data_IF_424804939065
#
_entry.id   IF_424804939065
#
_cell.length_a   1.000
_cell.length_b   1.000
_cell.length_c   1.000
_cell.angle_alpha   90.00
_cell.angle_beta   90.00
_cell.angle_gamma   90.00
#
_symmetry.space_group_name_H-M   'P 1'
#
loop_
_entity.id
_entity.type
_entity.pdbx_description
1 polymer ?
#
# COMPACT_ATOMS: atom_id res chain seq x y z
N UNK A 1 47.09 45.12 3.42
CA UNK A 1 46.73 45.51 4.68
C UNK A 1 45.67 44.31 5.04
N UNK A 2 45.75 43.43 5.52
CA UNK A 2 45.76 43.01 6.58
C UNK A 2 44.47 41.96 6.52
N UNK A 3 44.48 40.60 6.97
CA UNK A 3 44.30 39.98 8.14
C UNK A 3 43.09 40.03 8.25
N UNK A 4 42.24 38.73 8.56
CA UNK A 4 42.51 36.97 8.85
C UNK A 4 42.26 36.36 8.48
N UNK A 5 42.70 34.65 8.81
CA UNK A 5 42.21 33.22 8.10
C UNK A 5 41.43 33.16 9.09
N UNK A 6 40.26 31.97 9.16
CA UNK A 6 40.16 30.73 9.91
C UNK A 6 39.35 29.51 9.26
N UNK A 7 40.96 28.16 9.23
CA UNK A 7 40.96 27.00 8.85
C UNK A 7 40.52 26.18 9.72
N UNK A 8 39.51 25.55 9.76
CA UNK A 8 39.49 24.52 10.71
C UNK A 8 40.12 23.14 10.54
N UNK A 9 41.28 22.60 11.46
CA UNK A 9 41.95 21.38 11.84
C UNK A 9 41.50 20.19 10.92
N UNK A 10 42.66 19.87 10.62
CA UNK A 10 42.46 18.34 10.17
C UNK A 10 43.52 17.93 11.69
N UNK A 11 42.78 16.88 12.10
CA UNK A 11 43.24 15.72 13.82
C UNK A 11 44.19 14.69 13.18
N UNK A 12 45.24 15.15 13.63
CA UNK A 12 46.70 13.63 13.65
C UNK A 12 46.65 12.52 14.59
N UNK A 13 46.82 11.50 14.53
CA UNK A 13 47.11 10.84 15.58
C UNK A 13 48.64 10.98 16.42
N UNK A 14 48.46 10.91 17.41
CA UNK A 14 49.58 10.66 18.55
C UNK A 14 50.40 9.27 18.57
N UNK A 15 51.95 9.42 18.38
CA UNK A 15 52.63 8.01 18.66
C UNK A 15 52.94 8.42 20.02
N UNK A 16 53.00 6.58 20.85
CA UNK A 16 53.25 6.47 22.29
C UNK A 16 54.70 6.71 22.24
N UNK A 17 55.17 7.20 23.52
CA UNK A 17 56.66 7.13 24.17
C UNK A 17 57.05 5.55 24.30
N UNK A 18 58.71 5.85 23.91
CA UNK A 18 59.59 4.52 24.84
C UNK A 18 59.74 4.48 26.59
N UNK A 19 59.96 3.44 26.74
CA UNK A 19 60.40 3.98 28.35
C UNK A 19 61.39 2.91 28.39
N UNK A 20 62.75 3.22 28.44
CA UNK A 20 64.05 2.55 29.10
C UNK A 20 64.30 2.14 30.46
N UNK A 21 64.88 1.01 30.70
CA UNK A 21 66.02 0.54 31.66
C UNK A 21 65.90 -0.60 31.75
N UNK A 22 67.50 -0.93 31.23
CA UNK A 22 68.99 -1.38 31.79
C UNK A 22 68.69 -2.84 32.68
N UNK A 23 69.20 -3.51 32.96
CA UNK A 23 70.70 -3.82 32.29
C UNK A 23 70.88 -5.54 32.46
N UNK A 24 72.78 -5.76 32.16
CA UNK A 24 73.38 -7.14 31.69
C UNK A 24 73.12 -8.04 33.19
N UNK A 25 73.09 -9.22 32.68
CA UNK A 25 74.13 -9.85 33.30
C UNK A 25 73.87 -11.52 32.16
N UNK A 26 75.34 -11.94 31.34
CA UNK A 26 75.90 -13.05 31.69
C UNK A 26 74.55 -14.96 31.11
N UNK A 27 75.67 -15.58 30.53
CA UNK A 27 75.37 -16.43 29.55
C UNK A 27 75.71 -17.81 30.25
N UNK A 28 74.55 -18.28 30.84
CA UNK A 28 75.21 -20.12 30.76
C UNK A 28 73.84 -21.39 30.57
N UNK A 29 74.51 -21.93 29.42
CA UNK A 29 73.81 -23.14 28.79
C UNK A 29 73.74 -24.03 29.27
N UNK A 30 72.49 -24.87 30.05
CA UNK A 30 72.42 -26.23 30.13
C UNK A 30 71.03 -27.13 29.11
N UNK A 31 71.40 -27.86 29.30
CA UNK A 31 70.13 -28.59 28.28
C UNK A 31 69.60 -29.50 29.24
N UNK A 32 67.83 -29.25 29.31
CA UNK A 32 67.06 -30.75 29.48
C UNK A 32 66.00 -30.34 28.74
N UNK A 33 65.40 -31.18 28.09
CA UNK A 33 64.00 -31.67 27.29
C UNK A 33 62.58 -30.74 27.90
N UNK A 34 62.01 -30.29 27.31
CA UNK A 34 60.35 -30.81 26.77
C UNK A 34 59.71 -30.26 25.62
N UNK A 35 58.93 -31.14 24.94
CA UNK A 35 58.29 -30.56 24.28
C UNK A 35 57.15 -29.92 24.67
N UNK A 36 56.84 -28.36 24.31
CA UNK A 36 55.89 -27.86 24.62
C UNK A 36 55.42 -26.56 23.11
N UNK A 37 54.31 -27.15 22.86
CA UNK A 37 53.66 -27.62 21.66
C UNK A 37 53.63 -25.79 21.59
N UNK A 38 54.47 -24.59 21.33
CA UNK A 38 54.27 -23.40 21.02
C UNK A 38 52.98 -23.07 20.55
N UNK A 39 51.58 -22.71 20.84
CA UNK A 39 50.82 -22.43 20.45
C UNK A 39 51.24 -20.98 20.21
N UNK A 40 50.99 -20.66 18.70
CA UNK A 40 51.17 -19.21 18.14
C UNK A 40 50.06 -18.62 18.70
N UNK A 41 51.09 -17.45 19.21
CA UNK A 41 49.77 -16.11 19.66
C UNK A 41 48.94 -15.84 18.61
N UNK A 42 47.77 -16.42 18.16
CA UNK A 42 46.50 -15.80 16.98
C UNK A 42 47.08 -14.00 16.92
N UNK A 43 47.04 -13.07 16.44
CA UNK A 43 47.38 -11.84 16.49
C UNK A 43 46.39 -11.04 15.51
N UNK A 44 45.25 -10.58 16.10
CA UNK A 44 44.10 -10.24 14.81
C UNK A 44 44.95 -9.04 14.55
N UNK A 45 45.07 -9.46 12.77
CA UNK A 45 45.31 -8.07 11.95
C UNK A 45 43.92 -7.67 11.60
N UNK A 46 43.90 -6.18 12.11
CA UNK A 46 42.92 -5.12 11.20
C UNK A 46 43.37 -5.30 9.69
N UNK A 47 42.76 -5.73 8.69
CA UNK A 47 42.99 -5.35 7.12
C UNK A 47 41.86 -4.66 6.93
N UNK A 48 42.16 -3.60 6.06
CA UNK A 48 40.87 -2.93 5.44
C UNK A 48 41.47 -2.96 4.10
N UNK A 49 39.95 -3.28 3.30
CA UNK A 49 39.75 -3.64 2.11
C UNK A 49 38.37 -2.44 1.46
N UNK A 50 38.85 -2.66 0.10
CA UNK A 50 37.95 -1.68 -0.64
C UNK A 50 36.61 -2.38 -0.55
N UNK A 51 35.60 -2.17 0.26
CA UNK A 51 34.28 -3.04 0.20
C UNK A 51 33.52 -1.93 -0.52
N UNK A 52 32.74 -3.17 -1.86
CA UNK A 52 32.08 -2.15 -3.36
C UNK A 52 30.69 -2.15 -2.32
N UNK A 53 30.33 -1.07 -2.46
CA UNK A 53 28.76 -0.66 -1.79
C UNK A 53 27.67 -0.25 -2.66
N UNK A 54 28.19 -0.65 -4.06
CA UNK A 54 26.67 -0.41 -4.67
C UNK A 54 26.62 -1.77 -5.54
N UNK A 55 26.13 -2.98 -5.32
CA UNK A 55 26.13 -4.37 -5.60
C UNK A 55 24.61 -4.27 -6.33
N UNK A 56 23.54 -3.25 -5.97
CA UNK A 56 22.41 -2.88 -6.32
C UNK A 56 22.22 -2.62 -7.99
N UNK A 57 22.04 -3.90 -9.13
CA UNK A 57 21.46 -3.66 -10.03
C UNK A 57 20.85 -3.19 -10.96
N UNK A 58 20.72 -1.53 -11.92
CA UNK A 58 19.21 -1.25 -12.09
C UNK A 58 18.48 -1.72 -12.60
N UNK A 59 17.63 -3.20 -12.21
CA UNK A 59 17.27 -4.09 -12.95
C UNK A 59 16.05 -3.52 -13.62
N UNK A 60 15.30 -2.28 -13.67
CA UNK A 60 14.40 -1.67 -14.13
C UNK A 60 15.05 -0.96 -15.32
N UNK A 61 16.26 -1.00 -15.38
CA UNK A 61 17.25 -0.89 -16.55
C UNK A 61 16.44 -2.08 -18.15
N UNK A 62 16.45 -3.29 -17.31
CA UNK A 62 16.37 -4.60 -18.37
C UNK A 62 15.02 -4.55 -18.45
N UNK A 63 14.92 -5.24 -19.71
CA UNK A 63 13.83 -5.79 -19.81
C UNK A 63 12.62 -6.70 -19.10
N UNK A 64 11.58 -5.98 -18.69
CA UNK A 64 11.08 -7.38 -17.90
C UNK A 64 11.19 -8.81 -17.63
N UNK A 65 11.29 -9.23 -18.96
CA UNK A 65 11.41 -10.83 -19.17
C UNK A 65 12.64 -11.21 -18.55
N UNK A 66 13.65 -10.43 -18.81
CA UNK A 66 15.14 -11.01 -18.40
C UNK A 66 15.83 -10.84 -17.19
N UNK A 67 14.58 -10.44 -16.34
CA UNK A 67 15.13 -10.18 -15.25
C UNK A 67 14.37 -11.33 -14.24
N UNK A 68 15.13 -12.39 -13.20
CA UNK A 68 14.47 -13.65 -12.38
C UNK A 68 13.80 -12.86 -11.55
N UNK A 69 12.39 -13.56 -10.90
CA UNK A 69 11.95 -12.95 -9.61
C UNK A 69 13.15 -12.65 -8.56
N UNK A 70 13.80 -13.19 -8.58
CA UNK A 70 14.73 -13.39 -7.09
C UNK A 70 15.44 -11.64 -6.72
N UNK A 71 15.84 -11.20 -8.38
CA UNK A 71 16.52 -9.99 -8.70
C UNK A 71 15.65 -8.91 -8.36
N UNK A 72 14.14 -9.24 -8.25
CA UNK A 72 12.83 -8.21 -7.75
C UNK A 72 13.08 -8.30 -5.87
N UNK A 73 13.18 -9.24 -5.49
CA UNK A 73 12.41 -9.72 -3.90
C UNK A 73 13.91 -8.92 -3.51
N UNK A 74 15.21 -9.13 -4.03
CA UNK A 74 16.72 -8.34 -3.41
C UNK A 74 16.32 -7.05 -3.74
N UNK A 75 16.12 -6.80 -4.62
CA UNK A 75 15.77 -5.00 -5.14
C UNK A 75 14.36 -4.36 -4.15
N UNK A 76 13.60 -5.03 -3.72
CA UNK A 76 12.79 -4.95 -3.42
C UNK A 76 13.40 -4.66 -1.52
N UNK A 77 13.65 -5.68 -1.05
CA UNK A 77 14.20 -5.45 0.37
C UNK A 77 15.46 -4.31 0.69
N UNK A 78 15.98 -4.19 -0.72
CA UNK A 78 16.97 -3.50 -0.34
C UNK A 78 16.36 -1.73 -0.43
N UNK A 79 15.43 -1.83 -1.51
CA UNK A 79 14.80 -0.43 -1.80
C UNK A 79 14.27 -0.18 -0.17
N UNK A 80 13.29 -1.03 0.21
CA UNK A 80 12.38 -0.43 1.31
C UNK A 80 13.00 -0.98 3.03
N UNK A 81 14.42 -1.96 2.73
CA UNK A 81 14.38 -2.19 4.20
C UNK A 81 13.65 -3.02 4.68
N UNK A 82 12.74 -4.06 4.36
CA UNK A 82 11.55 -4.85 4.61
C UNK A 82 12.46 -5.97 4.31
N UNK A 83 12.28 -7.12 5.70
CA UNK A 83 12.88 -8.26 5.28
C UNK A 83 11.82 -9.45 4.96
N UNK A 84 10.42 -9.03 4.38
CA UNK A 84 9.55 -9.40 3.54
C UNK A 84 9.59 -9.45 1.99
N UNK A 85 8.96 -9.91 1.48
CA UNK A 85 9.22 -10.45 0.14
C UNK A 85 7.63 -8.95 -0.20
N UNK A 86 8.00 -8.68 -1.59
CA UNK A 86 6.98 -7.97 -1.95
C UNK A 86 5.95 -9.03 -1.99
N UNK A 87 4.50 -8.33 -2.22
CA UNK A 87 2.88 -9.09 -1.78
C UNK A 87 3.05 -8.75 -3.83
N UNK A 88 2.77 -7.86 -4.43
CA UNK A 88 2.84 -7.75 -6.02
C UNK A 88 3.70 -6.56 -6.48
N UNK A 89 4.07 -6.55 -7.90
CA UNK A 89 5.01 -5.99 -8.40
C UNK A 89 4.75 -5.71 -10.05
N UNK A 90 4.58 -4.29 -10.32
CA UNK A 90 4.87 -4.27 -11.81
C UNK A 90 6.10 -3.29 -11.92
N UNK A 91 6.89 -4.11 -13.16
CA UNK A 91 7.58 -3.50 -14.00
C UNK A 91 7.46 -2.94 -15.67
N UNK A 92 7.08 -1.80 -16.07
CA UNK A 92 6.92 -1.53 -17.29
C UNK A 92 7.34 -0.44 -17.63
N UNK A 93 7.29 -0.21 -18.72
CA UNK A 93 8.35 1.01 -19.50
C UNK A 93 7.24 1.90 -20.09
N UNK A 94 7.19 2.83 -19.86
CA UNK A 94 5.84 4.14 -20.16
C UNK A 94 6.68 4.99 -21.46
N UNK A 95 5.90 4.75 -22.64
CA UNK A 95 6.48 5.77 -23.37
C UNK A 95 5.29 7.01 -24.28
N UNK A 96 5.03 7.91 -25.17
CA UNK A 96 4.63 8.62 -25.56
C UNK A 96 5.37 10.52 -24.95
N UNK A 97 4.17 11.34 -24.52
CA UNK A 97 4.10 12.51 -24.22
C UNK A 97 5.26 12.56 -23.14
N UNK A 98 5.69 11.03 -22.13
CA UNK A 98 6.48 11.52 -21.30
C UNK A 98 7.21 10.17 -21.34
N UNK A 99 8.72 9.93 -21.31
CA UNK A 99 8.91 8.28 -21.33
C UNK A 99 9.72 8.24 -20.16
N UNK A 100 9.68 7.31 -19.57
CA UNK A 100 10.38 6.71 -18.57
C UNK A 100 9.82 5.08 -17.78
N UNK A 101 10.61 4.53 -17.18
CA UNK A 101 10.92 3.39 -17.05
C UNK A 101 10.12 3.57 -15.08
N UNK A 102 9.61 2.56 -14.97
CA UNK A 102 8.91 2.31 -13.39
C UNK A 102 8.82 0.82 -13.00
N UNK A 103 9.51 0.90 -11.72
CA UNK A 103 9.41 -0.63 -10.94
C UNK A 103 8.46 -0.82 -9.35
N UNK A 104 7.43 -0.63 -9.04
CA UNK A 104 6.51 -0.49 -8.31
C UNK A 104 6.22 -1.69 -7.54
N UNK A 105 5.94 -1.92 -6.07
CA UNK A 105 5.93 -3.06 -5.32
C UNK A 105 4.53 -2.69 -4.53
N UNK A 106 3.92 -3.20 -4.00
CA UNK A 106 3.06 -3.46 -2.44
C UNK A 106 3.54 -4.23 -1.65
N UNK A 107 3.93 -3.55 -0.51
CA UNK A 107 4.77 -4.12 0.95
C UNK A 107 3.65 -5.60 1.09
N UNK A 108 3.72 -6.40 1.53
CA UNK A 108 3.30 -7.95 2.29
C UNK A 108 2.00 -7.08 3.55
N UNK A 109 2.96 -6.18 4.23
CA UNK A 109 2.08 -5.40 5.25
C UNK A 109 2.07 -3.82 5.39
N UNK A 110 0.94 -3.35 5.91
CA UNK A 110 1.37 -1.97 5.50
C UNK A 110 1.68 -2.10 7.06
N UNK A 111 2.39 -0.16 6.95
CA UNK A 111 3.30 0.39 8.06
C UNK A 111 2.03 0.71 9.03
N UNK A 112 1.94 0.20 10.67
CA UNK A 112 0.90 0.59 11.77
C UNK A 112 0.92 2.00 11.95
N UNK A 113 1.49 2.48 10.96
CA UNK A 113 1.35 4.18 11.57
C UNK A 113 1.12 5.04 10.49
N UNK A 114 0.73 3.82 9.22
CA UNK A 114 0.42 4.49 7.94
C UNK A 114 -0.71 5.93 7.61
N UNK A 115 -2.18 5.73 8.13
CA UNK A 115 -3.16 6.06 8.73
C UNK A 115 -2.88 7.43 9.42
N UNK A 116 -1.78 7.44 10.35
CA UNK A 116 -1.90 8.36 11.32
C UNK A 116 -0.89 9.72 10.29
N UNK A 117 -0.35 9.44 9.15
CA UNK A 117 0.16 9.63 8.09
C UNK A 117 -0.48 10.11 7.10
N UNK A 118 -1.79 10.34 6.72
CA UNK A 118 -2.21 10.29 5.60
C UNK A 118 -2.19 11.63 5.84
N UNK A 119 -2.22 11.72 3.90
CA UNK A 119 -2.34 13.22 4.00
C UNK A 119 -1.07 13.99 4.16
N UNK A 120 -0.05 12.96 4.82
CA UNK A 120 1.08 13.94 4.88
C UNK A 120 2.15 13.40 3.72
N UNK A 121 3.71 14.36 3.25
CA UNK A 121 4.41 13.85 2.92
C UNK A 121 4.99 12.69 2.82
N UNK A 122 4.91 11.57 1.46
CA UNK A 122 5.34 10.11 1.97
C UNK A 122 6.47 10.06 0.75
N UNK A 123 7.44 9.48 1.09
CA UNK A 123 8.64 9.33 0.53
C UNK A 123 9.23 7.71 0.07
N UNK A 124 8.30 7.59 -0.81
CA UNK A 124 7.59 5.89 -1.01
C UNK A 124 7.80 5.95 -2.19
N UNK A 125 8.57 6.70 -3.21
CA UNK A 125 8.68 6.55 -4.62
C UNK A 125 10.11 7.40 -5.16
N UNK A 126 11.23 6.68 -5.04
CA UNK A 126 12.31 7.56 -5.57
C UNK A 126 12.19 8.14 -7.65
N UNK A 127 12.82 9.35 -7.51
CA UNK A 127 12.45 9.61 -8.51
C UNK A 127 14.14 9.93 -9.20
N UNK A 128 14.41 9.19 -10.20
CA UNK A 128 15.70 8.91 -11.02
C UNK A 128 15.42 10.03 -12.79
N UNK A 129 16.54 10.54 -12.62
CA UNK A 129 16.54 11.10 -13.76
C UNK A 129 17.59 10.52 -14.65
N UNK A 130 17.76 9.97 -15.46
CA UNK A 130 18.91 9.42 -16.60
C UNK A 130 19.71 8.58 -15.39
N UNK A 131 19.14 7.68 -14.60
CA UNK A 131 19.56 7.08 -13.53
C UNK A 131 20.02 7.59 -12.81
N UNK A 132 20.11 9.01 -12.48
CA UNK A 132 20.87 9.92 -11.17
C UNK A 132 19.18 9.87 -10.41
N UNK A 133 19.70 9.71 -9.00
CA UNK A 133 18.85 10.04 -7.99
C UNK A 133 18.66 11.19 -7.73
N UNK A 134 17.13 12.27 -8.10
CA UNK A 134 17.00 12.98 -7.90
C UNK A 134 16.31 13.36 -6.83
N UNK A 135 15.27 12.96 -5.77
CA UNK A 135 14.49 13.06 -4.63
C UNK A 135 13.21 11.62 -4.78
N UNK A 136 13.30 11.49 -3.50
CA UNK A 136 11.94 10.52 -2.66
C UNK A 136 10.98 11.72 -2.56
N UNK A 137 10.90 12.70 -2.10
CA UNK A 137 10.33 13.81 -1.58
C UNK A 137 9.41 14.32 -2.52
N UNK A 138 8.58 14.06 -3.35
CA UNK A 138 7.61 13.84 -4.19
C UNK A 138 6.23 13.32 -4.12
N UNK A 139 5.43 14.58 -3.35
CA UNK A 139 4.22 14.33 -3.27
C UNK A 139 2.70 13.99 -4.01
N UNK A 140 3.40 14.32 -5.69
CA UNK A 140 2.59 14.58 -6.25
C UNK A 140 2.79 13.58 -7.21
N UNK A 141 3.18 11.94 -6.71
CA UNK A 141 3.59 10.80 -7.56
C UNK A 141 2.46 10.06 -7.61
N UNK A 142 1.95 9.85 -6.44
CA UNK A 142 0.99 9.35 -6.27
C UNK A 142 -0.31 9.77 -5.69
N UNK A 143 -1.20 9.72 -5.27
CA UNK A 143 -2.35 9.83 -4.73
C UNK A 143 -2.21 9.42 -3.53
N UNK A 144 -2.94 9.89 -1.91
CA UNK A 144 -2.90 9.62 -0.68
C UNK A 144 -3.25 7.82 -0.27
N UNK A 145 -4.20 7.63 -1.32
CA UNK A 145 -4.95 6.41 -0.74
C UNK A 145 -3.89 5.23 -1.75
N UNK A 146 -3.24 5.59 -2.10
CA UNK A 146 -2.06 4.56 -2.93
C UNK A 146 -0.62 5.22 -2.36
N UNK A 147 -0.34 5.78 -0.83
CA UNK A 147 0.53 6.33 -0.73
C UNK A 147 1.80 4.97 -0.02
N UNK A 148 0.89 3.71 0.48
CA UNK A 148 1.72 2.51 0.24
C UNK A 148 2.52 1.96 -0.74
N UNK A 149 2.70 2.06 -1.75
CA UNK A 149 2.77 1.86 -3.19
C UNK A 149 4.39 2.26 -2.88
N UNK A 150 5.33 1.16 -3.07
CA UNK A 150 6.75 1.34 -2.90
C UNK A 150 7.44 1.50 -4.53
N UNK A 151 8.64 1.78 -4.88
CA UNK A 151 9.23 1.96 -5.93
C UNK A 151 9.91 2.90 -6.38
N UNK A 152 10.65 2.67 -7.82
CA UNK A 152 11.09 3.98 -8.38
C UNK A 152 10.63 4.24 -9.72
N UNK A 153 11.21 5.49 -10.14
CA UNK A 153 10.67 5.73 -11.75
C UNK A 153 11.98 6.38 -12.41
N UNK A 154 11.96 6.06 -12.89
CA UNK A 154 13.51 6.62 -13.90
C UNK A 154 12.80 6.96 -15.25
N UNK A 155 12.99 8.30 -15.29
CA UNK A 155 12.59 9.34 -16.45
C UNK A 155 13.76 9.85 -17.20
N UNK A 156 14.06 9.56 -19.04
CA UNK A 156 14.93 10.31 -19.58
C UNK A 156 14.56 11.76 -20.02
N UNK A 157 13.27 12.54 -19.21
CA UNK A 157 12.46 13.49 -20.58
C UNK A 157 12.53 14.47 -19.51
N UNK A 158 12.81 14.13 -18.07
CA UNK A 158 12.72 15.33 -16.92
C UNK A 158 13.98 16.11 -17.09
N UNK A 159 14.00 17.33 -17.18
CA UNK A 159 15.27 17.83 -16.98
C UNK A 159 15.85 18.11 -16.09
N UNK A 160 17.08 17.83 -15.61
CA UNK A 160 18.55 17.20 -14.63
C UNK A 160 18.35 18.84 -13.55
N UNK A 161 18.50 19.89 -14.36
CA UNK A 161 18.77 21.20 -13.54
C UNK A 161 17.81 21.84 -12.98
N UNK A 162 16.55 21.23 -12.62
CA UNK A 162 15.66 21.54 -12.02
C UNK A 162 15.32 21.81 -10.69
N UNK A 163 15.37 22.63 -9.38
CA UNK A 163 14.64 22.60 -8.24
C UNK A 163 13.83 21.56 -7.98
N UNK A 164 13.54 21.12 -6.56
CA UNK A 164 12.86 19.83 -6.31
C UNK A 164 11.42 20.47 -6.36
N UNK A 165 11.25 22.17 -5.85
CA UNK A 165 9.89 22.74 -6.49
C UNK A 165 9.62 23.05 -7.68
N UNK A 166 10.35 23.46 -8.31
CA UNK A 166 9.81 23.39 -10.05
C UNK A 166 9.85 21.69 -10.57
N UNK A 167 9.96 20.77 -10.20
CA UNK A 167 10.22 19.82 -10.83
C UNK A 167 8.35 19.13 -10.06
N UNK A 168 7.79 19.37 -9.12
CA UNK A 168 6.56 19.71 -8.31
C UNK A 168 5.73 19.97 -9.27
N UNK A 169 6.12 21.10 -9.70
CA UNK A 169 4.65 21.96 -10.39
C UNK A 169 5.11 21.52 -12.05
N UNK A 170 6.11 20.60 -12.62
CA UNK A 170 6.16 20.14 -13.78
C UNK A 170 5.18 19.76 -14.51
N UNK A 171 4.71 19.64 -15.70
CA UNK A 171 3.39 19.34 -16.55
C UNK A 171 3.56 17.97 -16.31
N UNK A 172 4.73 17.22 -16.70
CA UNK A 172 4.95 16.08 -16.81
C UNK A 172 4.73 14.88 -15.79
N UNK A 173 5.20 15.77 -14.17
CA UNK A 173 4.67 14.86 -13.34
C UNK A 173 2.89 14.22 -12.84
N UNK A 174 1.93 15.27 -13.59
CA UNK A 174 0.95 15.16 -13.85
C UNK A 174 0.76 13.46 -14.80
N UNK A 175 1.54 13.86 -15.69
CA UNK A 175 1.16 12.69 -16.72
C UNK A 175 1.73 11.48 -16.27
N UNK A 176 3.25 11.62 -15.29
CA UNK A 176 3.63 10.13 -14.77
C UNK A 176 2.65 10.14 -13.89
N UNK A 177 2.13 10.40 -12.90
CA UNK A 177 1.38 10.15 -11.96
C UNK A 177 0.22 9.55 -12.16
N UNK A 178 -0.81 10.13 -13.83
CA UNK A 178 -1.82 9.02 -14.09
C UNK A 178 -1.04 7.96 -15.07
N UNK A 179 -0.25 7.77 -15.45
CA UNK A 179 0.21 6.39 -15.97
C UNK A 179 0.54 5.50 -14.93
N UNK A 180 1.52 5.86 -13.61
CA UNK A 180 1.63 5.14 -12.75
C UNK A 180 0.28 4.62 -11.87
N UNK A 181 -0.72 5.27 -11.84
CA UNK A 181 -2.23 5.04 -10.96
C UNK A 181 -2.55 4.02 -12.13
N UNK A 182 -2.83 4.33 -12.81
CA UNK A 182 -3.63 3.03 -13.83
C UNK A 182 -2.78 1.99 -13.94
N UNK A 183 -1.19 1.83 -13.81
CA UNK A 183 -0.57 0.43 -13.87
C UNK A 183 -0.63 -0.26 -12.35
N UNK A 184 -0.91 0.42 -11.23
CA UNK A 184 -1.22 0.17 -9.72
C UNK A 184 -2.45 -0.33 -9.78
N UNK A 185 -3.09 0.01 -10.38
CA UNK A 185 -4.60 -0.29 -10.74
C UNK A 185 -5.12 -1.51 -11.10
N UNK A 186 -4.16 -1.99 -12.50
CA UNK A 186 -4.12 -3.10 -13.21
C UNK A 186 -3.08 -4.06 -12.40
N UNK A 187 -2.53 -3.60 -11.36
CA UNK A 187 -1.35 -4.34 -10.67
C UNK A 187 -2.09 -5.10 -9.69
N UNK A 188 -3.10 -4.29 -8.73
CA UNK A 188 -3.76 -4.81 -7.97
C UNK A 188 -4.89 -5.83 -8.41
N UNK A 189 -5.69 -5.93 -9.62
CA UNK A 189 -7.01 -6.19 -10.00
C UNK A 189 -6.28 -7.40 -10.57
N UNK A 190 -5.25 -7.57 -11.04
CA UNK A 190 -4.00 -8.99 -11.32
C UNK A 190 -3.90 -9.60 -10.53
N UNK A 191 -3.76 -9.43 -8.84
CA UNK A 191 -3.43 -10.24 -7.73
C UNK A 191 -4.11 -11.30 -7.56
N UNK A 192 -3.78 -12.59 -7.85
CA UNK A 192 -4.97 -13.89 -7.85
C UNK A 192 -5.51 -13.76 -6.29
N UNK A 193 -6.79 -14.46 -6.26
CA UNK A 193 -7.80 -14.37 -5.48
C UNK A 193 -7.17 -15.12 -3.88
N UNK A 194 -6.16 -16.48 -3.84
CA UNK A 194 -5.67 -16.37 -2.67
C UNK A 194 -4.61 -15.49 -1.89
N UNK A 195 -3.98 -14.45 -2.85
CA UNK A 195 -3.54 -13.37 -2.31
C UNK A 195 -4.20 -11.84 -2.20
N UNK A 196 -5.45 -11.94 -2.86
CA UNK A 196 -6.22 -10.69 -2.62
C UNK A 196 -6.62 -10.32 -1.13
N UNK A 197 -7.23 -11.76 -0.84
CA UNK A 197 -7.69 -11.93 0.64
C UNK A 197 -6.33 -11.09 1.39
N UNK A 198 -5.29 -11.55 1.61
CA UNK A 198 -3.91 -10.53 2.12
C UNK A 198 -3.92 -9.38 1.90
N UNK A 199 -3.99 -8.85 0.69
CA UNK A 199 -4.26 -7.45 0.36
C UNK A 199 -5.13 -7.22 0.41
N UNK A 200 -6.62 -7.50 0.99
CA UNK A 200 -7.65 -6.53 1.26
C UNK A 200 -7.87 -6.39 2.67
N UNK A 201 -7.20 -7.35 3.28
CA UNK A 201 -6.72 -7.21 4.69
C UNK A 201 -6.13 -6.12 5.10
N UNK A 202 -5.17 -5.91 4.26
CA UNK A 202 -4.42 -4.83 5.03
C UNK A 202 -4.52 -3.55 4.12
N UNK A 203 -4.62 -3.60 3.17
CA UNK A 203 -5.13 -2.71 2.15
C UNK A 203 -6.70 -2.07 1.63
N UNK A 204 -7.74 -2.66 2.58
CA UNK A 204 -9.16 -2.42 1.98
C UNK A 204 -9.96 -0.66 2.29
N UNK A 205 -8.95 -0.04 3.31
CA UNK A 205 -9.06 1.02 4.14
C UNK A 205 -8.94 2.07 2.80
N UNK A 206 -7.69 1.95 2.16
CA UNK A 206 -7.17 2.55 0.94
C UNK A 206 -7.74 2.27 0.08
N UNK A 207 -8.03 1.19 -0.68
CA UNK A 207 -8.96 0.98 -1.66
C UNK A 207 -10.43 1.90 -1.66
N UNK A 208 -10.75 1.85 -0.69
CA UNK A 208 -12.42 2.72 0.21
C UNK A 208 -12.29 4.20 -0.39
N UNK A 209 -10.90 4.52 0.63
CA UNK A 209 -10.70 6.13 0.76
C UNK A 209 -10.51 6.22 -1.16
N UNK A 210 -9.69 5.45 -1.70
CA UNK A 210 -9.77 5.84 -3.47
C UNK A 210 -10.96 6.03 -4.09
N UNK A 211 -11.86 5.20 -3.58
CA UNK A 211 -13.51 5.26 -4.35
C UNK A 211 -13.70 6.83 -3.77
N UNK A 212 -13.43 6.80 -1.92
CA UNK A 212 -14.20 8.39 -2.09
C UNK A 212 -13.51 9.47 -3.02
N UNK A 213 -12.03 9.73 -3.22
CA UNK A 213 -11.47 10.68 -3.33
C UNK A 213 -10.83 11.07 -4.88
N UNK A 214 -11.07 9.66 -5.52
CA UNK A 214 -10.49 9.71 -6.76
C UNK A 214 -12.07 9.56 -8.00
N UNK A 215 -12.69 10.48 -8.37
CA UNK A 215 -13.24 10.05 -9.21
C UNK A 215 -13.18 10.18 -10.66
N UNK A 216 -11.84 10.08 -11.15
CA UNK A 216 -11.47 9.22 -12.38
C UNK A 216 -11.25 8.29 -12.33
N UNK A 217 -10.79 7.44 -11.48
CA UNK A 217 -10.25 6.20 -11.29
C UNK A 217 -11.95 5.41 -10.34
N UNK A 218 -12.55 5.85 -10.21
CA UNK A 218 -13.83 5.71 -9.18
C UNK A 218 -14.46 3.99 -9.82
N UNK A 219 -14.64 4.14 -11.23
CA UNK A 219 -15.18 3.00 -11.60
C UNK A 219 -14.20 1.63 -11.66
N UNK A 220 -13.09 1.66 -11.99
CA UNK A 220 -12.00 0.54 -11.71
C UNK A 220 -11.59 0.28 -10.28
N UNK A 221 -11.75 1.37 -9.10
CA UNK A 221 -11.78 1.09 -7.44
C UNK A 221 -12.88 0.07 -7.24
N UNK A 222 -14.10 0.75 -7.78
CA UNK A 222 -15.29 0.00 -7.26
C UNK A 222 -15.33 -1.34 -7.84
N UNK A 223 -14.58 -1.94 -8.62
CA UNK A 223 -14.54 -3.69 -9.25
C UNK A 223 -13.30 -3.98 -8.48
N UNK A 224 -12.88 -3.30 -7.66
CA UNK A 224 -11.64 -3.71 -6.54
C UNK A 224 -12.29 -4.29 -4.95
N UNK A 225 -13.47 -3.12 -4.97
CA UNK A 225 -14.15 -3.68 -3.21
C UNK A 225 -14.97 -5.12 -2.77
N UNK A 226 -14.40 -5.69 -2.30
CA UNK A 226 -14.92 -6.13 -1.52
C UNK A 226 -15.56 -6.76 -0.10
N UNK A 227 -17.09 -7.09 -0.18
CA UNK A 227 -17.35 -7.26 1.04
C UNK A 227 -18.17 -8.51 1.81
N UNK A 228 -18.59 -8.51 2.80
CA UNK A 228 -19.11 -9.59 3.49
C UNK A 228 -20.51 -9.69 3.09
N UNK A 229 -20.85 -10.97 2.59
CA UNK A 229 -22.66 -11.08 2.25
C UNK A 229 -23.12 -11.88 3.35
N UNK A 230 -24.60 -11.93 2.83
CA UNK A 230 -25.42 -12.98 3.17
C UNK A 230 -25.68 -14.05 3.04
N UNK A 231 -24.71 -14.30 2.01
CA UNK A 231 -24.39 -15.63 1.09
C UNK A 231 -22.26 -16.10 0.83
N UNK A 232 -22.15 -15.31 1.52
CA UNK A 232 -20.44 -15.08 1.63
C UNK A 232 -19.53 -14.41 2.55
N UNK A 233 -18.90 -14.99 3.18
CA UNK A 233 -17.47 -14.66 3.93
C UNK A 233 -17.08 -13.30 3.38
N UNK A 234 -16.96 -13.37 1.92
CA UNK A 234 -15.96 -12.25 1.05
C UNK A 234 -16.49 -12.43 -0.09
N UNK A 235 -16.96 -11.31 -0.98
CA UNK A 235 -17.72 -11.24 -1.93
C UNK A 235 -17.16 -9.84 -2.80
N UNK A 236 -16.80 -9.71 -3.92
CA UNK A 236 -16.78 -8.64 -4.99
C UNK A 236 -18.21 -8.60 -5.13
N UNK A 237 -18.45 -6.26 -5.67
CA UNK A 237 -19.77 -6.45 -6.86
C UNK A 237 -20.36 -6.45 -7.75
N UNK A 238 -19.39 -7.54 -8.60
CA UNK A 238 -19.08 -8.11 -10.17
C UNK A 238 -19.95 -9.41 -9.73
N UNK A 239 -19.07 -10.52 -8.79
CA UNK A 239 -19.66 -11.40 -8.33
C UNK A 239 -21.44 -11.29 -7.41
N UNK A 240 -21.25 -10.20 -7.09
CA UNK A 240 -22.62 -9.83 -6.01
C UNK A 240 -23.77 -9.82 -7.40
N UNK A 241 -23.77 -8.96 -8.61
CA UNK A 241 -24.45 -8.88 -9.78
C UNK A 241 -24.14 -10.02 -9.85
N UNK A 242 -23.37 -11.15 -10.63
CA UNK A 242 -23.32 -12.35 -11.44
C UNK A 242 -24.70 -13.29 -10.65
N UNK A 243 -25.27 -13.00 -9.44
CA UNK A 243 -25.97 -13.71 -8.72
C UNK A 243 -27.60 -12.71 -8.08
N UNK A 244 -27.54 -11.89 -8.59
CA UNK A 244 -28.39 -10.77 -8.36
C UNK A 244 -30.16 -11.77 -9.19
N UNK A 245 -31.28 -11.38 -8.18
CA UNK A 245 -32.21 -12.10 -9.16
C UNK A 245 -32.88 -11.10 -10.26
N UNK A 246 -33.23 -11.90 -11.49
CA UNK A 246 -33.92 -11.63 -12.70
C UNK A 246 -34.87 -9.88 -12.23
N UNK A 247 -35.47 -10.34 -11.22
CA UNK A 247 -35.97 -8.83 -11.00
C UNK A 247 -35.60 -7.90 -9.75
N UNK A 248 -34.19 -8.12 -9.35
CA UNK A 248 -33.39 -7.17 -8.38
C UNK A 248 -32.99 -6.12 -9.36
N UNK A 249 -33.14 -4.66 -8.42
CA UNK A 249 -32.94 -3.40 -9.43
C UNK A 249 -31.59 -2.91 -8.51
N UNK A 250 -31.55 -3.10 -7.39
CA UNK A 250 -30.56 -2.35 -6.35
C UNK A 250 -29.73 -3.58 -5.56
N UNK A 251 -28.73 -2.79 -5.47
CA UNK A 251 -27.40 -3.62 -4.21
C UNK A 251 -28.01 -3.58 -3.08
N UNK A 252 -28.74 -4.69 -2.19
CA UNK A 252 -29.07 -4.46 -1.08
C UNK A 252 -27.17 -4.62 0.26
N UNK A 253 -27.51 -3.51 0.75
CA UNK A 253 -26.79 -3.44 1.65
C UNK A 253 -27.32 -2.91 3.27
N UNK A 254 -26.73 -3.42 4.30
CA UNK A 254 -26.71 -2.70 5.54
C UNK A 254 -25.55 -2.13 6.10
N UNK A 255 -25.54 -1.39 6.94
CA UNK A 255 -24.60 -1.29 7.95
C UNK A 255 -24.77 -0.88 9.21
N UNK A 256 -23.38 -1.61 10.21
CA UNK A 256 -23.79 -1.30 11.39
C UNK A 256 -22.16 -1.45 12.15
N UNK A 257 -21.81 -1.52 13.52
CA UNK A 257 -21.05 -1.68 14.36
C UNK A 257 -20.60 -2.62 14.32
N UNK A 258 -20.57 -4.10 14.18
CA UNK A 258 -20.56 -5.28 13.75
C UNK A 258 -21.27 -6.25 13.03
N UNK A 259 -20.37 -7.44 12.54
CA UNK A 259 -21.29 -8.56 11.61
C UNK A 259 -22.34 -9.30 12.27
N UNK A 260 -22.21 -9.32 13.76
CA UNK A 260 -22.60 -10.03 14.50
C UNK A 260 -24.40 -9.73 14.51
N UNK A 261 -24.39 -7.70 14.52
CA UNK A 261 -25.21 -6.78 14.53
C UNK A 261 -25.77 -6.93 13.13
N UNK A 262 -25.44 -6.65 12.27
CA UNK A 262 -25.94 -6.62 10.88
C UNK A 262 -26.14 -8.06 10.74
N UNK A 263 -25.69 -9.48 10.96
CA UNK A 263 -26.52 -10.46 10.26
C UNK A 263 -27.66 -10.97 10.93
N UNK A 264 -27.81 -10.17 12.38
CA UNK A 264 -29.12 -10.41 13.31
C UNK A 264 -30.17 -9.28 13.19
N UNK A 265 -30.12 -8.16 12.57
CA UNK A 265 -30.45 -7.05 11.78
C UNK A 265 -32.25 -7.89 11.68
N UNK A 266 -33.29 -7.16 11.80
CA UNK A 266 -34.54 -7.56 11.58
C UNK A 266 -34.76 -6.63 9.97
N UNK A 267 -33.78 -5.97 9.58
CA UNK A 267 -33.81 -5.25 8.20
C UNK A 267 -33.63 -6.44 7.18
N UNK A 268 -32.84 -7.50 7.75
CA UNK A 268 -31.99 -8.43 7.03
C UNK A 268 -33.00 -9.50 6.50
N UNK A 269 -33.82 -9.87 7.38
CA UNK A 269 -34.47 -11.30 8.04
C UNK A 269 -35.52 -11.50 6.65
N UNK A 270 -36.27 -10.67 6.34
CA UNK A 270 -37.28 -10.57 4.91
C UNK A 270 -36.80 -10.44 3.68
N UNK A 271 -35.72 -9.85 3.34
CA UNK A 271 -34.62 -10.33 2.26
C UNK A 271 -33.96 -11.59 2.01
N UNK A 272 -33.22 -12.04 3.74
CA UNK A 272 -32.20 -13.44 3.47
C UNK A 272 -33.49 -14.74 3.13
N UNK A 273 -34.61 -14.40 3.68
CA UNK A 273 -35.83 -15.19 3.98
C UNK A 273 -35.91 -15.44 2.37
N UNK A 274 -36.59 -14.12 1.76
CA UNK A 274 -36.70 -14.35 0.18
C UNK A 274 -35.80 -14.29 -0.53
N UNK A 275 -34.59 -14.64 0.05
CA UNK A 275 -33.42 -15.21 -0.84
C UNK A 275 -32.50 -14.34 -1.44
N UNK A 276 -32.76 -12.69 -1.41
CA UNK A 276 -32.00 -11.63 -1.89
C UNK A 276 -30.82 -11.86 -1.02
N UNK A 277 -29.73 -11.31 -1.73
CA UNK A 277 -28.46 -11.34 -0.83
C UNK A 277 -28.02 -9.73 -0.30
N UNK A 278 -27.56 -9.88 0.64
CA UNK A 278 -27.20 -8.27 1.48
C UNK A 278 -25.87 -8.09 1.90
N UNK A 279 -25.12 -7.23 1.27
CA UNK A 279 -24.14 -6.58 1.97
C UNK A 279 -23.91 -6.18 2.92
N UNK A 280 -22.90 -6.50 3.84
CA UNK A 280 -22.57 -6.12 4.95
C UNK A 280 -21.04 -5.36 4.63
N UNK A 281 -21.73 -3.85 5.66
CA UNK A 281 -21.22 -3.07 5.76
C UNK A 281 -20.29 -2.98 7.13
N UNK A 282 -19.55 -3.17 8.02
CA UNK A 282 -18.91 -3.66 8.94
C UNK A 282 -18.07 -2.41 9.18
N UNK A 283 -17.05 -1.62 8.85
CA UNK A 283 -16.19 -0.39 8.78
C UNK A 283 -16.88 1.19 8.96
N UNK A 284 -16.60 1.80 9.40
CA UNK A 284 -16.91 3.67 9.05
C UNK A 284 -16.55 3.77 7.75
N UNK A 285 -15.38 3.72 7.43
CA UNK A 285 -15.41 4.39 5.85
C UNK A 285 -16.28 3.50 4.74
N UNK A 286 -17.13 2.33 4.96
CA UNK A 286 -17.91 1.50 3.83
C UNK A 286 -18.93 2.57 3.47
N UNK A 287 -19.82 3.18 4.35
CA UNK A 287 -21.15 3.68 4.16
C UNK A 287 -20.43 4.97 3.06
N UNK A 288 -19.67 5.36 3.39
CA UNK A 288 -19.13 6.80 2.83
C UNK A 288 -18.62 6.24 1.08
N UNK A 289 -18.10 5.04 1.29
CA UNK A 289 -17.41 4.75 0.07
C UNK A 289 -18.29 3.96 -0.84
N UNK A 290 -19.73 3.19 -0.31
CA UNK A 290 -20.67 3.33 -1.13
C UNK A 290 -21.60 4.40 -1.63
N UNK A 291 -21.80 5.18 -0.71
CA UNK A 291 -22.40 6.48 -0.96
C UNK A 291 -21.29 7.12 -2.28
N UNK A 292 -19.97 7.21 -2.66
CA UNK A 292 -19.39 7.79 -3.24
C UNK A 292 -19.48 6.79 -4.99
N UNK A 293 -20.33 5.66 -5.14
CA UNK A 293 -20.69 5.44 -6.36
C UNK A 293 -22.04 5.83 -6.69
N UNK A 294 -21.72 6.48 -7.48
CA UNK A 294 -23.83 6.44 -8.10
C UNK A 294 -24.62 5.71 -8.25
N UNK A 295 -23.72 4.33 -9.81
CA UNK A 295 -24.18 3.00 -9.76
C UNK A 295 -22.98 2.43 -10.05
N UNK A 296 -23.16 0.85 -9.78
CA UNK A 296 -22.35 0.07 -10.11
C UNK A 296 -23.01 -1.11 -11.05
N UNK A 297 -22.50 -0.99 -12.05
CA UNK A 297 -22.87 -2.12 -13.35
C UNK A 297 -24.56 -1.73 -13.79
N UNK A 298 -25.12 -0.42 -13.74
CA UNK A 298 -26.35 -0.10 -13.57
C UNK A 298 -27.00 0.37 -12.76
N UNK A 299 -26.37 -0.55 -11.50
CA UNK A 299 -27.54 -0.76 -10.49
C UNK A 299 -27.51 0.17 -9.47
N UNK A 300 -28.28 0.69 -8.58
CA UNK A 300 -28.12 1.71 -7.25
C UNK A 300 -28.17 0.81 -5.84
N UNK A 301 -27.28 1.31 -5.22
CA UNK A 301 -26.85 1.33 -4.02
C UNK A 301 -28.21 1.16 -3.04
N UNK A 302 -28.71 0.18 -2.28
CA UNK A 302 -29.93 0.55 -1.85
C UNK A 302 -29.55 0.26 0.25
N UNK A 303 -29.73 1.10 1.01
CA UNK A 303 -29.67 0.22 2.27
C UNK A 303 -31.02 -0.28 2.81
N UNK A 304 -30.80 -1.25 3.51
CA UNK A 304 -32.01 -1.96 4.22
C UNK A 304 -32.52 -1.32 4.96
N UNK A 305 -31.56 -0.56 5.99
CA UNK A 305 -32.37 0.08 6.96
C UNK A 305 -32.80 1.56 7.31
N UNK A 306 -32.55 1.86 5.79
CA UNK A 306 -32.69 3.15 5.49
C UNK A 306 -34.40 2.99 5.37
N UNK A 307 -34.99 4.57 5.53
CA UNK A 307 -36.72 4.72 5.18
C UNK A 307 -36.95 4.87 3.84
N UNK A 308 -37.94 4.47 3.33
CA UNK A 308 -38.67 4.18 2.00
C UNK A 308 -38.33 2.86 1.13
N UNK A 309 -37.21 2.11 2.09
CA UNK A 309 -37.13 1.04 1.03
C UNK A 309 -38.33 -0.03 1.42
N UNK A 310 -38.84 -0.79 0.06
CA UNK A 310 -39.84 -1.54 -0.18
C UNK A 310 -39.27 -2.94 -0.96
N UNK A 311 -39.63 -3.99 -0.37
CA UNK A 311 -39.17 -5.40 -0.56
C UNK A 311 -39.92 -5.52 -2.38
N UNK A 312 -41.42 -5.37 -2.03
CA UNK A 312 -42.51 -5.85 -2.96
C UNK A 312 -43.08 -4.55 -3.06
N UNK A 313 -43.05 -4.28 -4.37
CA UNK A 313 -44.36 -2.88 -4.54
C UNK A 313 -45.01 -3.36 -5.21
N UNK A 314 -45.67 -4.51 -5.86
CA UNK A 314 -47.19 -4.50 -6.62
C UNK A 314 -48.27 -4.31 -5.94
N UNK A 315 -48.92 -4.06 -6.33
CA UNK A 315 -50.24 -3.61 -6.51
C UNK A 315 -50.87 -4.24 -5.04
N UNK A 316 -50.84 -5.45 -5.06
CA UNK A 316 -51.33 -6.47 -4.25
C UNK A 316 -50.88 -6.30 -2.24
N UNK A 317 -49.24 -5.76 -2.67
CA UNK A 317 -48.80 -5.48 -1.15
C UNK A 317 -49.53 -4.24 -1.08
N UNK A 318 -49.26 -3.37 -1.84
CA UNK A 318 -49.40 -1.92 -1.29
C UNK A 318 -51.16 -1.71 -0.70
N UNK A 319 -51.87 -2.95 -1.78
CA UNK A 319 -52.96 -2.82 -0.74
C UNK A 319 -53.30 -3.09 0.43
N UNK A 320 -52.35 -4.66 0.52
CA UNK A 320 -52.87 -5.02 2.03
C UNK A 320 -51.81 -4.21 2.82
N UNK A 321 -50.93 -3.16 2.46
CA UNK A 321 -50.17 -2.81 3.86
C UNK A 321 -51.01 -1.33 4.18
N UNK A 322 -52.10 -0.57 2.99
CA UNK A 322 -53.10 0.25 3.28
C UNK A 322 -53.95 -0.29 4.29
N UNK A 323 -54.76 -1.83 4.24
CA UNK A 323 -55.39 -2.36 5.04
C UNK A 323 -54.87 -2.34 6.29
N UNK A 324 -53.71 -2.41 6.25
CA UNK A 324 -52.95 -2.83 7.77
C UNK A 324 -52.38 -1.46 8.57
N UNK A 325 -52.62 -0.18 7.60
CA UNK A 325 -51.80 0.82 8.22
C UNK A 325 -53.05 1.44 9.01
N UNK A 326 -54.61 0.97 8.05
CA UNK A 326 -55.88 1.44 8.78
C UNK A 326 -56.06 0.53 9.84
N UNK A 327 -56.11 -0.41 9.84
CA UNK A 327 -56.10 -1.47 11.44
C UNK A 327 -55.67 -1.18 12.28
N UNK A 328 -53.94 -1.31 12.10
CA UNK A 328 -53.48 -0.19 13.44
C UNK A 328 -53.30 0.92 13.36
N UNK A 329 -54.03 2.02 12.87
CA UNK A 329 -53.99 3.29 13.09
C UNK A 329 -54.03 3.68 14.63
N UNK A 330 -55.29 3.18 15.24
CA UNK A 330 -55.37 3.28 16.83
C UNK A 330 -53.90 3.08 17.56
N UNK A 331 -53.38 2.10 17.15
CA UNK A 331 -52.22 1.92 18.17
C UNK A 331 -50.78 2.66 17.57
N UNK A 332 -50.75 3.03 16.48
CA UNK A 332 -49.93 3.92 16.24
C UNK A 332 -50.61 5.06 16.96
N UNK A 333 -51.21 6.02 16.86
CA UNK A 333 -51.41 7.10 17.38
C UNK A 333 -51.57 7.15 18.65
N UNK A 334 -51.83 6.05 19.33
CA UNK A 334 -51.28 5.38 21.32
C UNK A 334 -49.81 5.34 21.54
N UNK A 335 -49.37 5.00 20.59
CA UNK A 335 -47.42 4.99 20.31
C UNK A 335 -46.94 6.38 20.22
N UNK A 336 -47.34 7.31 19.70
CA UNK A 336 -47.17 8.70 19.21
C UNK A 336 -47.14 9.72 20.44
N UNK A 337 -47.78 9.75 20.62
CA UNK A 337 -48.55 10.16 22.56
C UNK A 337 -47.62 10.14 23.45
#
# INVERSE_FOLDING_TARGET
VEEEDSKTEEDKPEKPEEEEKTEDEEVEVEEASEEADKKKKTVDKTVWDWERLNDAKPIWTLKPNDVPEEDYVDFYKALTKDSQEPLAKVHFVAEGEVSFKALLFIPQVQPSDSFNKYGTKADNIKLYVRRVFITDQINDMMPNYLSFIRGIVDSDDLPLNVSRENLQQHKLIKVIKKKLVRKVLDMIKKINKEQYEAFWKEYSTNIKLGVIEDAQNRARLSKLLMFKSSKKELTDLMDYVGRMKANQKAIFYIAGASEDEVKKSPFVERLTKKGYEVLYLTEAVDEYAISAIPLFEGKKFQNVAKEGFTLDDSEKAKNKLEELKTTFEPLINWLNK
#
